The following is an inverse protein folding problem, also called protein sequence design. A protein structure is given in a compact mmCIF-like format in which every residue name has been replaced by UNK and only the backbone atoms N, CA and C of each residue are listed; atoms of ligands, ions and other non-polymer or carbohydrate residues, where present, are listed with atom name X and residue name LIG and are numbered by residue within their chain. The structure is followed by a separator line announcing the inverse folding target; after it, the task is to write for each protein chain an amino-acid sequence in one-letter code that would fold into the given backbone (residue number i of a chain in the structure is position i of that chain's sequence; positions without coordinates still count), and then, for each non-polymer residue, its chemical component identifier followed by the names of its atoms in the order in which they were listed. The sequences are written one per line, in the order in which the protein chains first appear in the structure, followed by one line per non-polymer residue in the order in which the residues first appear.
data_IF_691170554074
#
_entry.id   IF_691170554074
#
_cell.length_a   1.000
_cell.length_b   1.000
_cell.length_c   1.000
_cell.angle_alpha   90.00
_cell.angle_beta   90.00
_cell.angle_gamma   90.00
#
_symmetry.space_group_name_H-M   'P 1'
#
loop_
_entity.id
_entity.type
_entity.pdbx_description
1 polymer ?
#
# COMPACT_ATOMS: atom_id res chain seq x y z
N UNK A 1 55.26 36.50 30.67
CA UNK A 1 55.97 36.85 30.15
C UNK A 1 55.80 35.86 28.83
N UNK A 2 55.03 35.73 27.97
CA UNK A 2 55.02 35.81 26.46
C UNK A 2 56.06 35.10 26.06
N UNK A 3 55.63 34.01 25.48
CA UNK A 3 55.85 33.31 24.18
C UNK A 3 54.30 32.20 23.85
N UNK A 4 54.18 32.17 22.46
CA UNK A 4 54.54 32.80 21.27
C UNK A 4 53.50 32.41 20.10
N UNK A 5 53.38 33.44 19.69
CA UNK A 5 51.89 33.02 18.53
C UNK A 5 52.66 31.71 17.23
N UNK A 6 51.38 31.16 16.68
CA UNK A 6 51.59 30.58 15.16
C UNK A 6 50.22 29.32 15.46
N UNK A 7 49.37 28.91 14.31
CA UNK A 7 49.51 29.53 13.02
C UNK A 7 48.39 28.42 12.46
N UNK A 8 47.63 28.85 11.73
CA UNK A 8 46.19 28.04 10.89
C UNK A 8 45.98 27.31 12.17
N UNK A 9 44.35 26.96 11.74
CA UNK A 9 43.77 26.06 10.60
C UNK A 9 42.44 26.59 10.72
N UNK A 10 41.83 26.86 9.46
CA UNK A 10 40.35 26.94 9.45
C UNK A 10 39.80 25.38 9.71
N UNK A 11 38.62 25.53 10.92
CA UNK A 11 37.95 24.03 10.96
C UNK A 11 36.54 24.36 10.29
N UNK A 12 37.27 23.48 8.92
CA UNK A 12 35.66 23.63 7.86
C UNK A 12 34.46 23.25 8.90
N UNK A 13 33.49 23.99 7.52
CA UNK A 13 31.82 23.84 7.97
C UNK A 13 31.93 22.29 8.21
N UNK A 14 31.20 22.15 9.43
CA UNK A 14 30.17 20.62 9.45
C UNK A 14 29.04 20.72 8.66
N UNK A 15 29.02 20.88 7.23
CA UNK A 15 27.99 20.83 7.25
C UNK A 15 26.85 19.58 6.96
N UNK A 16 26.24 19.64 8.16
CA UNK A 16 25.22 18.57 8.90
C UNK A 16 24.60 18.20 7.36
N UNK A 17 24.41 16.83 6.78
CA UNK A 17 24.28 16.63 5.90
C UNK A 17 22.60 16.75 6.70
N UNK A 18 21.64 17.49 6.53
CA UNK A 18 19.76 17.06 5.99
C UNK A 18 19.49 16.52 4.90
N UNK A 19 20.16 14.97 4.88
CA UNK A 19 19.54 13.89 3.87
C UNK A 19 18.63 13.23 4.89
N UNK A 20 17.51 14.10 4.79
CA UNK A 20 16.46 12.90 5.71
C UNK A 20 16.68 11.73 4.78
N UNK A 21 16.97 10.79 5.89
CA UNK A 21 16.61 9.32 5.29
C UNK A 21 14.99 9.23 4.99
N UNK A 22 14.79 8.47 3.56
CA UNK A 22 14.12 8.35 3.61
C UNK A 22 13.84 6.93 4.25
N UNK A 23 13.50 6.86 5.43
CA UNK A 23 13.13 5.60 6.02
C UNK A 23 11.38 4.88 5.32
N UNK A 24 12.04 4.22 4.16
CA UNK A 24 10.51 3.40 3.61
C UNK A 24 9.71 3.31 4.55
N UNK A 25 9.14 3.78 4.91
CA UNK A 25 8.05 3.91 5.87
C UNK A 25 7.40 2.56 5.86
N UNK A 26 7.68 1.29 6.10
CA UNK A 26 7.09 -0.10 6.45
C UNK A 26 5.22 0.44 5.64
N UNK A 27 4.88 0.89 5.45
CA UNK A 27 3.11 1.34 5.41
C UNK A 27 2.52 0.12 5.75
N UNK A 28 1.79 0.71 6.70
CA UNK A 28 0.70 -0.35 7.51
C UNK A 28 0.05 -0.73 6.77
N UNK A 29 0.01 -2.07 6.07
CA UNK A 29 -0.27 -2.94 5.32
C UNK A 29 -1.36 -2.59 5.13
N UNK A 30 -2.28 -2.26 4.21
CA UNK A 30 -4.25 -2.32 4.24
C UNK A 30 -4.38 -3.46 4.17
N UNK A 31 -5.06 -4.09 4.44
CA UNK A 31 -5.39 -5.54 4.55
C UNK A 31 -6.31 -5.33 3.02
N UNK A 32 -6.22 -6.68 2.31
CA UNK A 32 -6.37 -6.79 1.11
C UNK A 32 -7.96 -6.10 0.87
N UNK A 33 -8.81 -7.37 1.40
CA UNK A 33 -9.95 -6.49 1.43
C UNK A 33 -10.56 -5.56 1.75
N UNK A 34 -9.83 -4.46 2.69
CA UNK A 34 -10.15 -3.19 2.89
C UNK A 34 -9.26 -2.54 1.59
N UNK A 35 -8.41 -3.08 1.01
CA UNK A 35 -8.31 -1.80 0.10
C UNK A 35 -8.93 -2.32 -1.73
N UNK A 36 -9.34 -3.17 -1.47
CA UNK A 36 -10.32 -3.78 -2.41
C UNK A 36 -12.02 -2.94 -2.25
N UNK A 37 -12.17 -2.87 -0.98
CA UNK A 37 -13.60 -2.72 -0.67
C UNK A 37 -13.12 -0.68 -1.27
N UNK A 38 -11.68 -0.12 -0.52
CA UNK A 38 -11.85 1.36 -0.97
C UNK A 38 -11.73 1.87 -2.51
N UNK A 39 -11.48 1.07 -2.96
CA UNK A 39 -11.21 1.05 -4.89
C UNK A 39 -12.28 0.94 -5.22
N UNK A 40 -12.98 0.01 -5.16
CA UNK A 40 -14.63 -0.08 -5.64
C UNK A 40 -15.66 1.34 -4.53
N UNK A 41 -15.66 1.66 -3.48
CA UNK A 41 -16.06 2.80 -3.12
C UNK A 41 -15.49 4.12 -4.41
N UNK A 42 -14.82 4.33 -4.54
CA UNK A 42 -13.79 5.20 -5.58
C UNK A 42 -14.47 5.45 -6.56
N UNK A 43 -14.73 3.71 -7.31
CA UNK A 43 -15.31 3.25 -8.97
C UNK A 43 -16.09 3.87 -9.50
N UNK A 44 -17.74 2.97 -8.13
CA UNK A 44 -19.14 3.04 -7.96
C UNK A 44 -19.28 2.74 -6.35
N UNK A 45 -19.09 4.19 -6.16
CA UNK A 45 -20.19 4.30 -5.21
C UNK A 45 -21.85 4.34 -4.68
N UNK A 46 -22.26 4.42 -5.59
CA UNK A 46 -23.77 3.81 -5.43
C UNK A 46 -23.95 2.45 -5.69
N UNK A 47 -22.94 1.55 -5.70
CA UNK A 47 -23.09 -0.11 -5.64
C UNK A 47 -22.06 -0.52 -4.27
N UNK A 48 -21.46 0.45 -3.73
CA UNK A 48 -20.38 -0.39 -3.10
C UNK A 48 -20.83 -1.50 -1.55
N UNK A 49 -22.56 -1.13 -1.38
CA UNK A 49 -22.66 -1.79 -0.48
C UNK A 49 -23.64 -3.21 -1.05
N UNK A 50 -23.51 -3.65 -2.28
CA UNK A 50 -23.75 -4.82 -3.01
C UNK A 50 -22.82 -5.99 -2.93
N UNK A 51 -21.24 -5.09 -2.38
CA UNK A 51 -19.79 -6.17 -2.98
C UNK A 51 -19.55 -6.58 -1.24
N UNK A 52 -18.99 -7.80 -1.09
CA UNK A 52 -18.28 -8.29 0.00
C UNK A 52 -17.15 -8.59 -0.49
N UNK A 53 -16.15 -8.06 0.16
CA UNK A 53 -14.38 -8.83 -0.15
C UNK A 53 -14.04 -9.21 1.08
N UNK A 54 -13.83 -10.80 0.43
CA UNK A 54 -12.55 -11.55 1.59
C UNK A 54 -11.41 -12.18 0.97
N UNK A 55 -10.82 -12.52 1.65
CA UNK A 55 -9.44 -13.23 1.62
C UNK A 55 -9.77 -14.33 1.07
N UNK A 56 -8.79 -15.43 0.28
CA UNK A 56 -8.39 -17.12 0.37
C UNK A 56 -6.79 -17.16 -0.24
N UNK A 57 -6.74 -18.45 0.29
CA UNK A 57 -5.41 -18.54 0.32
C UNK A 57 -5.14 -19.09 -1.32
N UNK A 58 -3.87 -18.22 -1.85
CA UNK A 58 -3.27 -18.63 -2.96
C UNK A 58 -3.54 -20.04 -3.60
N UNK A 59 -3.67 -19.91 -4.90
CA UNK A 59 -3.82 -21.20 -5.30
C UNK A 59 -2.36 -21.82 -6.30
N UNK A 60 -1.87 -22.79 -5.79
CA UNK A 60 -0.68 -23.02 -5.84
C UNK A 60 0.62 -21.53 -5.71
N UNK A 61 0.54 -21.30 -5.46
CA UNK A 61 1.09 -19.94 -5.24
C UNK A 61 0.85 -18.90 -6.35
N UNK A 62 -0.21 -19.17 -7.20
CA UNK A 62 -0.61 -17.81 -8.11
C UNK A 62 -2.24 -17.15 -7.71
N UNK A 63 -1.74 -16.08 -8.11
CA UNK A 63 -2.84 -15.62 -8.10
C UNK A 63 -4.20 -15.66 -8.19
N UNK A 64 -5.11 -15.85 -7.33
CA UNK A 64 -6.60 -16.67 -7.49
C UNK A 64 -7.47 -15.56 -6.80
N UNK A 65 -8.93 -15.46 -7.53
CA UNK A 65 -10.12 -14.83 -7.64
C UNK A 65 -10.76 -15.60 -7.41
N UNK A 66 -12.63 -15.01 -6.85
CA UNK A 66 -13.57 -16.37 -7.05
C UNK A 66 -14.64 -15.51 -6.59
N UNK A 67 -15.69 -15.31 -8.10
CA UNK A 67 -17.20 -14.49 -7.27
C UNK A 67 -18.34 -15.36 -7.31
N UNK A 68 -18.99 -15.23 -6.26
CA UNK A 68 -20.13 -15.88 -5.97
C UNK A 68 -21.40 -14.43 -6.04
N UNK A 69 -22.19 -15.19 -6.97
CA UNK A 69 -23.42 -14.17 -6.68
C UNK A 69 -24.41 -14.52 -5.88
N UNK A 70 -24.90 -14.10 -5.14
CA UNK A 70 -26.18 -14.16 -3.91
C UNK A 70 -27.23 -12.97 -4.58
N UNK A 71 -28.36 -13.90 -3.62
CA UNK A 71 -29.88 -12.93 -4.48
C UNK A 71 -29.41 -11.32 -3.76
N UNK A 72 -28.75 -10.91 -2.61
CA UNK A 72 -28.98 -9.53 -2.68
C UNK A 72 -27.61 -9.38 -3.13
N UNK A 73 -26.23 -9.84 -3.18
CA UNK A 73 -24.66 -9.04 -2.69
C UNK A 73 -23.81 -9.79 -3.99
N UNK A 74 -23.03 -9.64 -4.18
CA UNK A 74 -21.94 -10.10 -4.94
C UNK A 74 -20.48 -10.19 -3.74
N UNK A 75 -20.10 -11.65 -3.76
CA UNK A 75 -19.26 -11.58 -2.80
C UNK A 75 -17.65 -12.25 -3.67
N UNK A 76 -16.84 -11.16 -3.97
CA UNK A 76 -15.59 -11.43 -4.24
C UNK A 76 -14.61 -11.77 -3.64
N UNK A 77 -13.89 -12.90 -3.64
CA UNK A 77 -12.95 -13.61 -2.92
C UNK A 77 -11.50 -13.04 -3.77
N UNK A 78 -10.38 -12.85 -3.02
CA UNK A 78 -8.89 -12.95 -3.87
C UNK A 78 -7.82 -13.24 -3.05
N UNK A 79 -6.49 -13.52 -3.23
CA UNK A 79 -5.78 -13.79 -2.21
C UNK A 79 -4.92 -12.81 -2.15
N UNK A 80 -5.16 -11.15 -3.20
CA UNK A 80 -4.38 -10.06 -3.12
C UNK A 80 -5.18 -9.15 -3.52
N UNK A 81 -5.63 -8.09 -3.16
CA UNK A 81 -5.89 -6.40 -3.73
C UNK A 81 -6.16 -6.71 -4.93
N UNK A 82 -5.48 -6.93 -5.56
CA UNK A 82 -5.19 -7.33 -7.28
C UNK A 82 -5.77 -8.16 -7.83
N UNK A 83 -6.11 -9.45 -7.12
CA UNK A 83 -7.16 -10.09 -7.62
C UNK A 83 -8.68 -10.39 -7.84
N UNK A 84 -8.44 -9.52 -6.19
CA UNK A 84 -10.48 -8.85 -6.04
C UNK A 84 -10.33 -7.44 -6.90
N UNK A 85 -9.54 -6.79 -7.38
CA UNK A 85 -9.87 -5.65 -8.15
C UNK A 85 -10.08 -6.23 -9.82
N UNK A 86 -9.19 -7.55 -9.93
CA UNK A 86 -9.45 -8.01 -11.33
C UNK A 86 -10.98 -8.97 -11.34
N UNK A 87 -10.92 -9.58 -10.36
CA UNK A 87 -12.89 -9.89 -10.18
C UNK A 87 -13.40 -8.96 -10.33
N UNK A 88 -13.76 -8.35 -9.37
CA UNK A 88 -14.45 -6.80 -9.59
C UNK A 88 -14.55 -6.20 -11.13
N UNK A 89 -12.95 -6.37 -11.75
CA UNK A 89 -13.35 -5.89 -13.05
C UNK A 89 -14.46 -7.04 -14.22
N UNK A 90 -13.70 -8.40 -13.87
CA UNK A 90 -14.23 -8.99 -14.30
C UNK A 90 -15.79 -9.19 -14.42
N UNK A 91 -16.67 -9.17 -13.21
CA UNK A 91 -18.30 -8.66 -13.03
C UNK A 91 -18.90 -8.19 -13.96
N UNK A 92 -17.68 -6.77 -13.97
CA UNK A 92 -18.61 -5.48 -14.59
C UNK A 92 -18.60 -5.13 -15.99
N UNK A 93 -17.83 -6.21 -16.47
CA UNK A 93 -17.47 -6.60 -18.47
C UNK A 93 -18.49 -7.04 -18.84
#
# INVERSE_FOLDING_TARGET
MRQGLELALLAAAAMTPALGTCEARAAERTPPAVAARQLLERLLPAWADRFEFAVIEADAGRDVFEIEAQPNRVVIRGNSAVAMAAGLHWYRS
#
